data_IF_673413124853
#
_entry.id   IF_673413124853
#
_cell.length_a   1.000
_cell.length_b   1.000
_cell.length_c   1.000
_cell.angle_alpha   90.00
_cell.angle_beta   90.00
_cell.angle_gamma   90.00
#
_symmetry.space_group_name_H-M   'P 1'
#
loop_
_entity.id
_entity.type
_entity.pdbx_description
1 polymer ?
#
# COMPACT_ATOMS: atom_id res chain seq x y z
N UNK A 1 -8.45 5.08 15.61
CA UNK A 1 -7.18 5.60 16.05
C UNK A 1 -6.79 4.66 14.39
N UNK A 2 -6.10 5.08 13.50
CA UNK A 2 -5.62 4.65 12.08
C UNK A 2 -4.38 3.66 12.45
N UNK A 3 -4.49 2.42 12.08
CA UNK A 3 -3.44 1.29 12.13
C UNK A 3 -2.32 0.93 11.34
N UNK A 4 -1.25 0.91 11.19
CA UNK A 4 -0.60 0.23 9.61
C UNK A 4 -0.08 -1.14 10.20
N UNK A 5 -0.53 -2.15 9.56
CA UNK A 5 0.30 -3.85 9.54
C UNK A 5 0.43 -4.07 8.47
N UNK A 6 1.45 -4.97 8.23
CA UNK A 6 1.76 -5.88 7.09
C UNK A 6 0.67 -7.30 6.78
N UNK A 7 0.66 -7.23 5.41
CA UNK A 7 -0.64 -8.15 5.34
C UNK A 7 -0.27 -8.96 5.25
N UNK A 8 -0.47 -9.87 6.00
CA UNK A 8 0.14 -11.27 5.94
C UNK A 8 -1.24 -12.31 5.87
N UNK A 9 -2.54 -12.24 6.38
CA UNK A 9 -3.25 -13.31 5.41
C UNK A 9 -4.09 -13.46 4.40
N UNK A 10 -4.75 -14.39 3.90
CA UNK A 10 -4.98 -14.06 2.84
C UNK A 10 -6.27 -12.87 2.30
N UNK A 11 -6.95 -12.78 3.98
CA UNK A 11 -7.80 -11.64 2.76
C UNK A 11 -6.81 -9.99 3.29
N UNK A 12 -6.27 -10.35 3.81
CA UNK A 12 -4.92 -8.65 4.58
C UNK A 12 -4.60 -8.53 2.72
N UNK A 13 -4.19 -9.85 2.17
CA UNK A 13 -3.61 -9.50 0.84
C UNK A 13 -4.49 -9.60 0.08
N UNK A 14 -5.53 -9.56 -0.14
CA UNK A 14 -7.01 -9.57 -1.05
C UNK A 14 -7.01 -8.05 -0.78
N UNK A 15 -7.50 -7.38 0.18
CA UNK A 15 -7.53 -6.17 0.32
C UNK A 15 -6.71 -5.27 0.06
N UNK A 16 -5.32 -5.76 0.18
CA UNK A 16 -4.02 -4.81 0.02
C UNK A 16 -4.06 -4.64 -1.50
N UNK A 17 -4.08 -6.01 -2.35
CA UNK A 17 -3.91 -5.82 -3.62
C UNK A 17 -5.24 -5.47 -4.71
N UNK A 18 -6.41 -5.50 -3.66
CA UNK A 18 -7.55 -4.55 -4.23
C UNK A 18 -7.67 -2.87 -4.07
N UNK A 19 -7.08 -2.79 -3.03
CA UNK A 19 -6.88 -1.69 -2.72
C UNK A 19 -5.75 -0.88 -3.99
N UNK A 20 -5.04 -1.42 -3.93
CA UNK A 20 -3.89 -1.27 -4.73
C UNK A 20 -3.90 -1.27 -6.15
N UNK A 21 -5.13 -2.25 -6.76
CA UNK A 21 -5.52 -2.07 -8.40
C UNK A 21 -6.32 -0.58 -8.38
N UNK A 22 -7.20 -0.48 -7.16
CA UNK A 22 -8.09 0.23 -7.27
C UNK A 22 -7.72 2.05 -7.23
N UNK A 23 -6.76 2.26 -6.44
CA UNK A 23 -6.03 3.70 -6.56
C UNK A 23 -5.23 3.96 -7.94
N UNK A 24 -4.48 2.82 -8.43
CA UNK A 24 -3.30 3.08 -9.02
C UNK A 24 -3.45 3.01 -10.37
N UNK A 25 -4.13 1.86 -10.63
CA UNK A 25 -4.38 0.99 -11.60
C UNK A 25 -5.81 1.26 -12.69
N UNK A 26 -6.60 1.27 -11.67
CA UNK A 26 -8.07 1.29 -12.43
C UNK A 26 -8.58 3.11 -13.13
N UNK A 27 -7.94 3.89 -12.30
CA UNK A 27 -8.08 5.30 -13.00
C UNK A 27 -7.98 5.32 -14.64
N UNK A 28 -6.58 4.46 -15.05
CA UNK A 28 -6.18 4.73 -15.66
C UNK A 28 -6.92 3.49 -16.91
N UNK A 29 -7.68 2.58 -16.33
CA UNK A 29 -8.47 1.47 -17.43
C UNK A 29 -7.70 0.19 -17.52
N UNK A 30 -6.56 -0.07 -16.78
CA UNK A 30 -5.83 -0.72 -17.03
C UNK A 30 -6.22 -1.87 -15.86
N UNK A 31 -5.98 -3.34 -16.31
CA UNK A 31 -6.73 -4.81 -15.88
C UNK A 31 -6.20 -5.29 -14.35
N UNK A 32 -7.36 -5.98 -13.56
CA UNK A 32 -6.76 -6.54 -12.53
C UNK A 32 -5.80 -7.11 -12.63
N UNK A 33 -4.43 -7.32 -11.68
CA UNK A 33 -3.51 -7.93 -11.83
C UNK A 33 -2.14 -7.06 -12.24
N UNK A 34 -2.51 -5.74 -12.79
CA UNK A 34 -1.22 -4.93 -13.39
C UNK A 34 -1.06 -3.89 -12.60
N UNK A 35 -1.46 -4.57 -10.81
CA UNK A 35 -0.99 -3.73 -9.86
C UNK A 35 0.67 -4.07 -8.95
N UNK A 36 0.34 -5.75 -10.03
CA UNK A 36 1.71 -6.25 -9.00
C UNK A 36 2.81 -6.45 -10.10
N UNK A 37 3.99 -6.56 -9.59
CA UNK A 37 5.55 -6.83 -10.30
C UNK A 37 6.31 -8.04 -9.64
N UNK A 38 6.87 -8.27 -9.99
CA UNK A 38 8.36 -9.43 -9.87
C UNK A 38 8.64 -9.03 -8.36
N UNK A 39 8.91 -7.90 -8.12
CA UNK A 39 9.52 -7.03 -6.68
C UNK A 39 8.33 -7.27 -5.67
N UNK A 40 7.41 -8.04 -5.97
CA UNK A 40 6.54 -7.94 -4.67
C UNK A 40 6.72 -8.98 -3.92
N UNK A 41 7.42 -10.12 -4.22
CA UNK A 41 7.64 -11.22 -3.07
C UNK A 41 9.14 -11.58 -2.15
N UNK A 42 9.63 -9.84 -2.82
CA UNK A 42 10.59 -9.73 -1.94
C UNK A 42 10.77 -8.03 -1.10
N UNK A 43 10.07 -7.67 -1.17
CA UNK A 43 9.58 -6.19 -0.95
C UNK A 43 9.11 -6.30 0.49
N UNK A 44 9.08 -4.89 1.18
CA UNK A 44 7.85 -4.65 1.95
C UNK A 44 7.04 -4.36 2.12
N UNK A 45 5.51 -4.55 2.60
CA UNK A 45 4.33 -3.99 2.32
C UNK A 45 3.84 -3.32 3.43
N UNK A 46 3.07 -2.42 3.38
CA UNK A 46 1.81 -2.02 4.48
C UNK A 46 0.82 -2.00 3.84
N UNK A 47 -0.41 -1.70 4.78
CA UNK A 47 -1.51 -1.99 4.49
C UNK A 47 -2.05 -0.67 5.64
N UNK A 48 -2.20 -0.02 5.87
CA UNK A 48 -3.37 1.01 6.83
C UNK A 48 -4.83 0.79 6.80
N UNK A 49 -5.06 0.61 8.31
CA UNK A 49 -6.63 1.08 8.19
C UNK A 49 -7.04 2.01 8.72
N UNK A 50 -8.64 2.31 9.07
CA UNK A 50 -8.90 3.44 9.39
C UNK A 50 -9.79 2.73 10.82
N UNK A 51 -9.93 3.48 11.79
CA UNK A 51 -10.32 2.67 13.16
C UNK A 51 -11.67 2.29 12.82
N UNK A 52 -12.19 1.90 12.24
CA UNK A 52 -13.32 1.37 11.97
C UNK A 52 -13.13 -0.24 10.68
N UNK A 53 -11.41 -0.43 10.63
CA UNK A 53 -10.99 -1.42 10.20
C UNK A 53 -11.20 -2.00 8.71
N UNK A 54 -12.01 -0.12 7.91
CA UNK A 54 -11.28 0.13 6.41
C UNK A 54 -10.00 -0.26 5.75
N UNK A 55 -9.70 -0.54 4.87
CA UNK A 55 -8.73 -0.35 3.99
C UNK A 55 -8.34 0.93 3.54
N UNK A 56 -7.86 1.93 3.78
CA UNK A 56 -7.41 3.31 3.51
C UNK A 56 -5.92 3.90 2.38
N UNK A 57 -4.84 2.72 2.81
CA UNK A 57 -3.92 3.46 2.42
C UNK A 57 -2.92 2.00 2.19
N UNK A 58 -1.94 2.07 0.77
CA UNK A 58 -1.34 1.01 0.54
C UNK A 58 0.33 2.13 0.43
N UNK A 59 0.81 0.81 0.43
CA UNK A 59 3.08 0.97 0.14
C UNK A 59 3.42 0.05 0.31
N UNK A 60 4.34 0.43 -0.73
CA UNK A 60 5.73 -1.10 -0.85
C UNK A 60 7.06 0.00 -0.82
N UNK A 61 8.23 -0.53 0.14
CA UNK A 61 9.67 -0.47 0.03
C UNK A 61 10.03 -1.65 -0.90
N UNK A 62 10.82 -1.28 -1.52
CA UNK A 62 11.86 -2.44 -2.19
C UNK A 62 13.20 -2.16 -1.91
N UNK A 63 14.01 -2.74 -1.35
CA UNK A 63 15.43 -2.38 -0.78
C UNK A 63 16.47 -3.16 -2.16
N UNK A 64 16.86 -2.62 -3.19
CA UNK A 64 17.76 -3.62 -3.82
C UNK A 64 19.59 -2.54 -3.72
N UNK A 65 20.16 -3.80 -3.71
CA UNK A 65 21.77 -2.74 -3.80
C UNK A 65 22.14 -1.79 -2.84
N UNK A 66 22.80 -0.62 -2.92
CA UNK A 66 22.24 0.54 -2.30
C UNK A 66 21.00 1.71 -2.29
N UNK A 67 20.25 1.29 -2.73
CA UNK A 67 19.07 2.10 -3.14
C UNK A 67 17.97 1.58 -2.32
N UNK A 68 16.92 2.41 -1.98
CA UNK A 68 15.34 2.13 -1.44
C UNK A 68 14.51 3.25 -2.12
N UNK A 69 13.43 1.99 -2.59
CA UNK A 69 12.51 2.65 -3.32
C UNK A 69 10.92 2.37 -2.30
N UNK A 70 10.24 3.07 -2.31
CA UNK A 70 9.05 3.41 -1.89
C UNK A 70 7.76 3.73 -3.41
N UNK A 71 7.41 2.43 -3.49
CA UNK A 71 6.80 2.66 -4.59
C UNK A 71 5.15 1.80 -4.18
N UNK A 72 4.00 2.09 -5.49
CA UNK A 72 2.72 1.92 -5.12
C UNK A 72 2.13 2.31 -3.88
N UNK A 73 2.43 3.39 -3.68
CA UNK A 73 2.21 4.26 -2.48
C UNK A 73 0.97 4.98 -3.05
N UNK A 74 -0.50 4.73 -2.13
CA UNK A 74 -1.50 5.24 -2.83
C UNK A 74 -2.54 5.35 -0.98
N UNK A 75 -3.17 6.53 -1.50
CA UNK A 75 -4.30 7.10 0.14
C UNK A 75 -5.40 7.23 -0.65
N UNK A 76 -6.39 6.79 -0.25
CA UNK A 76 -7.78 7.31 -0.73
C UNK A 76 -7.97 8.64 -0.30
N UNK A 77 -8.69 9.06 -1.57
CA UNK A 77 -9.08 10.57 -1.55
C UNK A 77 -9.34 11.33 -0.32
N UNK A 78 -10.60 10.57 -0.09
CA UNK A 78 -11.41 11.35 1.08
C UNK A 78 -10.43 11.19 2.68
N UNK A 79 -9.39 10.41 2.53
CA UNK A 79 -8.44 10.53 3.42
C UNK A 79 -6.74 11.39 3.59
N UNK A 80 -7.25 12.18 2.21
CA UNK A 80 -5.74 13.01 2.56
C UNK A 80 -5.60 14.46 2.76
N UNK A 81 -4.64 14.99 3.50
CA UNK A 81 -4.33 16.22 4.28
C UNK A 81 -4.71 15.73 5.69
N UNK A 82 -4.21 14.60 6.01
CA UNK A 82 -4.18 14.41 7.50
C UNK A 82 -2.65 13.73 7.88
N UNK A 83 -1.68 14.16 7.08
CA UNK A 83 -0.47 13.44 7.62
C UNK A 83 -0.29 12.32 7.25
N UNK A 84 -1.18 11.17 6.88
CA UNK A 84 -1.21 10.02 6.96
C UNK A 84 -0.07 9.09 6.01
N UNK A 85 0.09 9.37 4.81
CA UNK A 85 1.16 9.82 3.72
C UNK A 85 2.73 9.55 4.65
N UNK A 86 2.70 10.57 4.96
CA UNK A 86 3.99 10.22 5.95
C UNK A 86 4.02 9.44 7.08
N UNK A 87 2.85 9.15 7.33
CA UNK A 87 3.01 7.89 8.20
C UNK A 87 3.45 6.55 8.05
N UNK A 88 2.41 6.63 6.51
CA UNK A 88 2.90 5.24 5.87
C UNK A 88 4.71 5.06 5.55
N UNK A 89 5.35 6.32 5.00
CA UNK A 89 6.91 6.28 4.92
C UNK A 89 7.47 5.99 6.02
N UNK A 90 7.52 6.78 7.42
CA UNK A 90 7.60 6.48 8.32
C UNK A 90 7.89 4.77 8.88
N UNK A 91 6.44 4.27 8.57
CA UNK A 91 6.20 2.89 9.14
C UNK A 91 7.18 2.04 8.39
N UNK A 92 6.92 2.26 6.73
CA UNK A 92 8.07 1.78 6.12
C UNK A 92 9.23 1.55 5.69
N UNK A 93 10.04 3.15 6.53
CA UNK A 93 11.56 3.10 6.78
C UNK A 93 12.08 2.39 8.00
N UNK A 94 11.07 1.76 8.45
CA UNK A 94 11.41 1.03 10.21
C UNK A 94 11.43 -0.14 9.53
#
# INVERSE_FOLDING_TARGET
MYRVVTPETPAELDAYYQLRWELLRKPFNLPLGSERDEYDTVAIHRLMLSPDGTPIAVGRLFVGGDEAQIRFMALRPEFRGQGLGARMVEDLEQ
#
